data_IF_345308954929
#
_entry.id   IF_345308954929
#
_cell.length_a   1.000
_cell.length_b   1.000
_cell.length_c   1.000
_cell.angle_alpha   90.00
_cell.angle_beta   90.00
_cell.angle_gamma   90.00
#
_symmetry.space_group_name_H-M   'P 1'
#
loop_
_entity.id
_entity.type
_entity.pdbx_description
1 polymer ?
#
# COMPACT_ATOMS: atom_id res chain seq x y z
N UNK A 1 36.46 -34.28 36.29
CA UNK A 1 36.67 -32.74 36.76
C UNK A 1 37.23 -32.30 36.11
N UNK A 2 36.74 -31.24 35.01
CA UNK A 2 37.88 -30.31 34.06
C UNK A 2 37.99 -28.98 34.50
N UNK A 3 38.63 -28.41 35.25
CA UNK A 3 38.84 -27.25 35.77
C UNK A 3 38.36 -25.91 34.28
N UNK A 4 37.68 -25.32 34.24
CA UNK A 4 37.94 -23.90 32.91
C UNK A 4 38.04 -23.03 33.76
N UNK A 5 39.50 -22.43 33.25
CA UNK A 5 39.61 -21.07 33.78
C UNK A 5 39.43 -20.23 32.63
N UNK A 6 38.76 -19.47 32.97
CA UNK A 6 37.94 -17.97 32.68
C UNK A 6 39.52 -17.33 32.75
N UNK A 7 39.26 -16.44 31.14
CA UNK A 7 40.47 -15.52 31.17
C UNK A 7 39.39 -13.91 31.60
N UNK A 8 40.01 -12.74 32.15
CA UNK A 8 39.00 -12.26 32.41
C UNK A 8 38.99 -10.60 30.87
N UNK A 9 37.38 -10.51 30.77
CA UNK A 9 37.26 -9.76 29.07
C UNK A 9 37.58 -8.55 29.35
N UNK A 10 38.45 -8.29 28.69
CA UNK A 10 39.30 -6.87 28.14
C UNK A 10 38.05 -6.10 27.79
N UNK A 11 37.42 -4.66 28.72
CA UNK A 11 36.83 -3.88 28.09
C UNK A 11 37.07 -3.29 26.97
N UNK A 12 36.75 -2.63 25.73
CA UNK A 12 37.52 -2.32 24.80
C UNK A 12 36.65 -0.93 25.02
N UNK A 13 37.15 0.40 25.28
CA UNK A 13 36.90 1.63 25.05
C UNK A 13 35.96 1.78 24.04
N UNK A 14 34.81 2.67 24.67
CA UNK A 14 33.71 2.55 23.64
C UNK A 14 34.46 4.34 22.84
N UNK A 15 34.61 3.59 21.52
CA UNK A 15 34.83 4.35 20.60
C UNK A 15 33.49 4.94 20.22
N UNK A 16 33.39 6.41 19.73
CA UNK A 16 32.41 7.01 19.30
C UNK A 16 31.52 6.42 17.62
N UNK A 17 31.31 5.63 17.82
CA UNK A 17 30.25 5.21 16.89
C UNK A 17 29.35 6.46 16.48
N UNK A 18 29.75 7.15 15.42
CA UNK A 18 29.39 8.27 14.90
C UNK A 18 28.05 7.41 13.72
N UNK A 19 27.17 6.94 14.48
CA UNK A 19 26.01 6.43 13.61
C UNK A 19 25.43 7.33 12.68
N UNK A 20 26.17 7.60 11.30
CA UNK A 20 25.77 8.42 10.21
C UNK A 20 24.06 8.12 10.18
N UNK A 21 23.02 9.12 9.79
CA UNK A 21 21.76 8.75 10.01
C UNK A 21 21.97 7.57 8.44
N UNK A 22 21.36 6.63 8.93
CA UNK A 22 21.22 5.58 7.66
C UNK A 22 19.99 6.30 6.86
N UNK A 23 20.39 6.72 5.82
CA UNK A 23 19.54 8.07 4.77
C UNK A 23 18.59 6.98 4.02
N UNK A 24 17.50 6.47 3.99
CA UNK A 24 16.93 5.90 3.48
C UNK A 24 16.89 5.68 2.07
N UNK A 25 16.89 4.75 1.21
CA UNK A 25 17.35 5.01 -0.13
C UNK A 25 16.23 5.87 -0.58
N UNK A 26 16.53 6.50 -1.60
CA UNK A 26 14.98 7.81 -2.25
C UNK A 26 14.74 6.58 -3.04
N UNK A 27 13.24 7.01 -2.62
CA UNK A 27 11.87 6.16 -3.32
C UNK A 27 12.29 6.08 -5.08
N UNK A 28 12.76 5.13 -5.83
CA UNK A 28 12.41 5.46 -7.50
C UNK A 28 11.15 5.91 -8.12
N UNK A 29 9.82 5.75 -7.22
CA UNK A 29 8.95 6.52 -7.68
C UNK A 29 8.92 7.97 -7.75
N UNK A 30 7.79 8.45 -8.83
CA UNK A 30 6.89 9.85 -8.54
C UNK A 30 5.91 9.43 -7.48
N UNK A 31 5.18 10.77 -6.98
CA UNK A 31 4.04 10.63 -6.07
C UNK A 31 2.96 10.19 -7.44
N UNK A 32 3.28 10.64 -8.36
CA UNK A 32 1.80 10.39 -9.30
C UNK A 32 1.90 9.24 -9.65
N UNK A 33 3.54 8.16 -10.00
CA UNK A 33 3.48 7.53 -10.37
C UNK A 33 3.84 5.66 -9.08
N UNK A 34 3.40 6.27 -8.03
CA UNK A 34 2.77 5.50 -6.99
C UNK A 34 1.71 5.69 -7.12
N UNK A 35 0.01 6.56 -7.10
CA UNK A 35 -0.55 6.49 -7.18
C UNK A 35 -1.36 5.18 -8.33
N UNK A 36 -0.76 5.75 -9.63
CA UNK A 36 -0.98 4.98 -11.09
C UNK A 36 -0.66 3.65 -10.69
N UNK A 37 0.19 3.19 -10.04
CA UNK A 37 0.80 1.69 -10.24
C UNK A 37 0.07 1.73 -9.15
N UNK A 38 -0.44 1.97 -7.60
CA UNK A 38 -1.90 1.50 -7.29
C UNK A 38 -3.01 1.32 -7.81
N UNK A 39 -3.22 2.19 -8.23
CA UNK A 39 -4.52 2.04 -8.46
C UNK A 39 -5.28 1.33 -9.82
N UNK A 40 -3.98 1.17 -10.63
CA UNK A 40 -3.74 0.40 -11.57
C UNK A 40 -4.20 -1.17 -11.23
N UNK A 41 -3.43 -1.60 -10.36
CA UNK A 41 -3.41 -2.67 -9.37
C UNK A 41 -4.85 -3.05 -8.70
N UNK A 42 -5.14 -2.08 -7.89
CA UNK A 42 -6.51 -2.24 -7.18
C UNK A 42 -7.45 -2.45 -8.33
N UNK A 43 -7.66 -1.84 -9.21
CA UNK A 43 -8.59 -1.70 -9.83
C UNK A 43 -8.49 -3.41 -11.02
N UNK A 44 -7.54 -3.86 -11.27
CA UNK A 44 -7.27 -5.07 -11.77
C UNK A 44 -5.92 -5.97 -11.43
N UNK A 45 -6.86 -6.40 -10.00
CA UNK A 45 -5.63 -7.01 -9.11
C UNK A 45 -4.84 -8.77 -10.06
N UNK A 46 -5.94 -9.41 -10.37
CA UNK A 46 -5.27 -10.72 -10.71
C UNK A 46 -4.88 -10.79 -12.54
N UNK A 47 -4.79 -9.31 -12.86
CA UNK A 47 -4.51 -8.85 -14.39
C UNK A 47 -2.58 -8.52 -13.80
N UNK A 48 -3.11 -7.64 -12.97
CA UNK A 48 -1.77 -6.96 -12.43
C UNK A 48 -0.68 -7.67 -12.57
N UNK A 49 0.82 -7.14 -13.34
CA UNK A 49 1.86 -7.95 -13.21
C UNK A 49 2.70 -7.32 -11.59
N UNK A 50 2.32 -6.49 -11.17
CA UNK A 50 2.85 -5.87 -9.57
C UNK A 50 2.78 -6.71 -8.60
N UNK A 51 3.69 -6.89 -8.17
CA UNK A 51 4.29 -8.09 -7.35
C UNK A 51 4.28 -7.33 -5.70
N UNK A 52 3.99 -7.59 -4.60
CA UNK A 52 3.81 -6.99 -3.22
C UNK A 52 5.13 -6.08 -2.73
N UNK A 53 6.21 -6.40 -3.41
CA UNK A 53 7.34 -5.49 -3.18
C UNK A 53 7.48 -4.04 -4.03
N UNK A 54 6.41 -4.34 -5.33
CA UNK A 54 5.95 -2.91 -5.91
C UNK A 54 5.45 -2.08 -5.14
N UNK A 55 4.29 -2.86 -5.11
CA UNK A 55 3.27 -1.96 -4.56
C UNK A 55 3.58 -1.65 -2.75
N UNK A 56 4.65 -2.29 -2.29
CA UNK A 56 5.25 -1.56 -0.82
C UNK A 56 6.00 -0.45 -1.31
N UNK A 57 6.99 -0.25 -2.19
CA UNK A 57 7.75 0.70 -2.96
C UNK A 57 6.93 1.76 -3.22
N UNK A 58 5.31 1.69 -4.08
CA UNK A 58 4.88 2.92 -3.97
C UNK A 58 3.77 3.55 -2.78
N UNK A 59 3.55 2.27 -1.98
CA UNK A 59 2.53 2.22 -0.61
C UNK A 59 3.82 3.80 -0.11
N UNK A 60 5.30 3.18 0.34
CA UNK A 60 6.08 3.97 1.11
C UNK A 60 6.30 5.30 0.10
N UNK A 61 6.16 5.58 -1.00
CA UNK A 61 6.59 7.22 -1.67
C UNK A 61 5.18 7.87 -1.42
N UNK A 62 3.68 6.87 -1.24
CA UNK A 62 2.54 8.04 -0.76
C UNK A 62 3.12 8.37 0.80
N UNK A 63 3.11 7.11 1.60
CA UNK A 63 3.57 7.74 2.91
C UNK A 63 4.15 8.65 2.86
N UNK A 64 5.51 8.77 2.35
CA UNK A 64 6.55 9.88 2.15
C UNK A 64 5.96 11.50 2.03
N UNK A 65 4.88 11.25 0.91
CA UNK A 65 4.01 12.56 0.40
C UNK A 65 3.03 12.95 1.59
N UNK A 66 2.63 11.64 2.48
CA UNK A 66 1.73 11.55 3.35
C UNK A 66 1.94 11.93 5.13
N UNK A 67 3.32 11.39 5.49
CA UNK A 67 3.69 11.15 6.65
C UNK A 67 3.89 13.00 7.83
N UNK A 68 3.87 13.67 6.91
CA UNK A 68 4.59 15.21 7.32
C UNK A 68 3.57 15.92 7.15
N UNK A 69 2.21 15.53 6.55
CA UNK A 69 1.16 16.59 6.41
C UNK A 69 -0.01 16.09 7.54
N UNK A 70 -0.36 18.35 7.73
CA UNK A 70 -1.52 18.27 8.79
C UNK A 70 -2.84 17.57 8.84
N UNK A 71 -3.59 17.19 9.65
CA UNK A 71 -4.97 16.77 8.79
C UNK A 71 -5.19 17.52 7.64
N UNK A 72 -5.53 18.78 7.85
CA UNK A 72 -5.96 19.55 6.60
C UNK A 72 -5.81 18.96 5.08
N UNK A 73 -3.60 19.17 4.82
CA UNK A 73 -3.62 18.33 3.64
C UNK A 73 -3.70 16.87 3.51
N UNK A 74 -3.39 15.68 4.36
CA UNK A 74 -3.91 14.49 4.38
C UNK A 74 -5.79 14.28 3.80
N UNK A 75 -6.31 15.12 4.34
CA UNK A 75 -7.83 15.40 3.44
C UNK A 75 -7.92 16.06 1.68
N UNK A 76 -6.78 16.91 1.92
CA UNK A 76 -6.75 17.76 0.59
C UNK A 76 -6.21 16.34 -0.89
N UNK A 77 -4.63 15.42 -0.02
CA UNK A 77 -4.15 14.47 -0.37
C UNK A 77 -5.42 13.45 -1.16
N UNK A 78 -5.85 13.17 0.11
CA UNK A 78 -7.04 11.98 -0.23
C UNK A 78 -8.07 11.62 -1.06
N UNK A 79 -8.55 13.59 -1.57
CA UNK A 79 -9.64 14.07 -2.37
C UNK A 79 -9.58 14.52 -3.39
N UNK A 80 -7.80 14.23 -3.37
CA UNK A 80 -7.02 14.99 -5.08
C UNK A 80 -6.67 13.47 -5.89
N UNK A 81 -7.26 12.10 -5.28
CA UNK A 81 -6.66 11.15 -5.34
C UNK A 81 -7.85 10.09 -5.80
N UNK A 82 -9.42 10.27 -6.27
CA UNK A 82 -10.44 9.77 -6.18
C UNK A 82 -10.49 8.83 -7.10
N UNK A 83 -9.52 8.24 -7.77
CA UNK A 83 -9.90 6.87 -8.54
C UNK A 83 -8.98 5.88 -7.91
N UNK A 84 -8.01 6.40 -6.97
CA UNK A 84 -7.44 5.37 -6.15
C UNK A 84 -8.38 4.88 -4.38
N UNK A 85 -9.16 5.94 -4.24
CA UNK A 85 -10.63 5.66 -3.53
C UNK A 85 -11.33 4.66 -4.23
N UNK A 86 -11.44 5.26 -5.30
CA UNK A 86 -12.85 3.98 -6.02
C UNK A 86 -12.26 2.88 -5.91
N UNK A 87 -11.29 2.40 -6.53
CA UNK A 87 -10.24 0.98 -6.82
C UNK A 87 -9.88 0.42 -4.91
N UNK A 88 -9.66 0.88 -4.49
CA UNK A 88 -9.62 0.23 -3.14
C UNK A 88 -10.52 0.03 -2.59
N UNK A 89 -12.03 1.08 -2.60
CA UNK A 89 -13.03 0.01 -2.31
C UNK A 89 -13.67 -0.66 -2.52
N UNK A 90 -13.20 -0.95 -4.65
CA UNK A 90 -14.01 -1.77 -5.45
C UNK A 90 -13.22 -3.36 -5.23
N UNK A 91 -11.89 -3.52 -4.36
CA UNK A 91 -11.19 -4.51 -3.91
C UNK A 91 -11.55 -5.03 -2.58
N UNK A 92 -11.80 -3.74 -1.97
CA UNK A 92 -11.90 -4.20 -0.32
C UNK A 92 -13.79 -4.81 -0.31
N UNK A 93 -14.66 -4.57 -1.08
CA UNK A 93 -16.24 -4.74 -1.36
C UNK A 93 -16.67 -5.55 -2.27
N UNK A 94 -15.48 -6.10 -3.21
CA UNK A 94 -15.98 -7.08 -3.78
C UNK A 94 -16.01 -8.57 -3.21
N UNK A 95 -17.31 -8.96 -3.14
CA UNK A 95 -17.42 -10.40 -3.26
C UNK A 95 -16.93 -11.84 -3.63
N UNK A 96 -15.77 -12.14 -3.38
CA UNK A 96 -15.09 -13.30 -3.42
C UNK A 96 -15.61 -14.55 -3.13
N UNK A 97 -14.99 -15.63 -3.35
CA UNK A 97 -15.02 -17.41 -3.13
C UNK A 97 -13.97 -17.25 -2.35
N UNK A 98 -13.70 -17.95 -1.57
CA UNK A 98 -12.62 -18.32 -0.89
C UNK A 98 -11.27 -18.37 -1.78
N UNK A 99 -11.88 -19.83 -2.93
CA UNK A 99 -10.59 -19.75 -3.71
C UNK A 99 -10.65 -18.40 -4.38
N UNK A 100 -10.62 -17.62 -4.61
CA UNK A 100 -10.76 -16.40 -5.70
C UNK A 100 -9.73 -15.66 -4.61
N UNK A 101 -10.13 -15.17 -3.43
CA UNK A 101 -9.14 -14.83 -2.28
C UNK A 101 -7.68 -15.44 -2.08
N UNK A 102 -7.64 -16.33 -2.20
CA UNK A 102 -6.54 -17.10 -2.29
C UNK A 102 -5.37 -16.88 -3.36
N UNK A 103 -6.38 -17.20 -4.38
CA UNK A 103 -5.49 -16.81 -5.79
C UNK A 103 -5.60 -15.56 -5.96
N UNK A 104 -6.39 -14.73 -5.88
CA UNK A 104 -5.65 -13.07 -5.52
C UNK A 104 -4.48 -12.85 -4.77
N UNK A 105 -4.20 -13.44 -3.63
CA UNK A 105 -3.73 -12.98 -2.78
C UNK A 105 -1.81 -13.38 -3.13
N UNK A 106 -2.09 -14.86 -3.54
CA UNK A 106 -0.64 -16.07 -3.94
C UNK A 106 -0.46 -15.07 -5.55
N UNK A 107 -1.03 -14.56 -6.24
CA UNK A 107 -0.89 -14.24 -7.48
C UNK A 107 -0.07 -12.14 -7.10
N UNK A 108 -0.70 -12.08 -6.17
CA UNK A 108 0.16 -10.40 -5.57
C UNK A 108 1.63 -10.61 -4.99
N UNK A 109 1.48 -11.77 -4.20
CA UNK A 109 2.60 -12.32 -3.68
C UNK A 109 4.12 -13.03 -4.31
N UNK A 110 3.35 -13.56 -5.52
CA UNK A 110 4.20 -14.23 -6.14
C UNK A 110 5.17 -12.91 -7.11
N UNK A 111 6.45 -12.85 -6.45
CA UNK A 111 7.37 -12.41 -7.64
C UNK A 111 7.40 -12.89 -8.75
N UNK A 112 6.78 -12.57 -10.06
CA UNK A 112 7.26 -12.79 -11.14
C UNK A 112 7.93 -11.19 -12.28
N UNK A 113 8.51 -10.40 -11.64
CA UNK A 113 8.96 -9.32 -12.38
C UNK A 113 10.10 -9.95 -13.08
N UNK A 114 10.54 -8.98 -14.31
CA UNK A 114 11.37 -9.15 -15.46
C UNK A 114 12.78 -8.46 -14.59
N UNK A 115 13.61 -9.21 -14.05
CA UNK A 115 14.69 -7.75 -13.72
C UNK A 115 15.59 -7.64 -14.89
N UNK A 116 15.85 -7.73 -15.88
CA UNK A 116 16.56 -7.69 -17.13
C UNK A 116 15.96 -6.19 -16.91
N UNK A 117 15.06 -5.89 -17.01
CA UNK A 117 14.02 -4.29 -17.19
C UNK A 117 15.14 -3.38 -15.97
N UNK A 118 16.00 -2.94 -16.74
CA UNK A 118 16.33 -1.38 -16.07
C UNK A 118 16.14 -0.96 -15.06
N UNK A 119 16.68 -0.68 -13.48
CA UNK A 119 16.15 -0.26 -12.00
C UNK A 119 14.82 -1.59 -11.40
N UNK A 120 14.91 -2.41 -12.31
CA UNK A 120 13.41 -3.70 -11.33
C UNK A 120 14.02 -3.91 -10.32
N UNK A 121 15.65 -4.11 -10.11
CA UNK A 121 16.62 -4.85 -8.85
C UNK A 121 15.89 -3.76 -7.61
N UNK A 122 16.23 -2.73 -7.98
CA UNK A 122 16.04 -1.36 -7.16
C UNK A 122 14.66 -1.40 -6.60
N UNK A 123 13.33 -1.66 -7.31
CA UNK A 123 12.33 -2.09 -6.77
C UNK A 123 12.11 -2.71 -5.94
N UNK A 124 12.68 -4.12 -5.78
CA UNK A 124 12.62 -5.13 -4.67
C UNK A 124 13.68 -5.20 -3.76
N UNK A 125 14.73 -4.20 -3.89
CA UNK A 125 15.77 -3.84 -2.61
C UNK A 125 15.46 -2.84 -2.24
N UNK A 126 14.17 -2.01 -1.60
CA UNK A 126 14.51 -1.09 -0.98
C UNK A 126 15.26 -0.79 -0.08
N UNK A 127 15.19 -1.82 1.37
CA UNK A 127 15.56 -2.32 2.60
C UNK A 127 16.88 -2.98 2.88
N UNK A 128 17.80 -2.90 2.83
CA UNK A 128 18.98 -4.08 3.05
C UNK A 128 18.33 -5.71 4.06
N UNK A 129 17.15 -5.44 4.82
CA UNK A 129 16.52 -6.88 5.05
C UNK A 129 15.76 -7.42 4.29
N UNK A 130 15.38 -6.74 3.30
CA UNK A 130 14.15 -7.41 2.23
C UNK A 130 15.12 -8.62 1.19
N UNK A 131 14.60 -9.88 0.98
CA UNK A 131 15.61 -11.24 0.23
C UNK A 131 15.15 -10.97 -1.15
N UNK A 132 16.26 -11.20 -1.95
CA UNK A 132 15.80 -11.29 -3.35
C UNK A 132 15.13 -12.04 -3.56
N UNK A 133 13.63 -11.62 -4.44
CA UNK A 133 12.61 -12.44 -4.99
C UNK A 133 13.04 -13.83 -5.94
N UNK A 134 12.43 -14.93 -5.23
CA UNK A 134 12.89 -16.49 -5.86
C UNK A 134 11.64 -17.34 -6.06
N UNK A 135 10.74 -17.03 -5.94
CA UNK A 135 9.38 -17.47 -6.51
C UNK A 135 8.86 -18.03 -5.03
N UNK A 136 9.66 -18.03 -4.04
CA UNK A 136 8.83 -18.26 -2.27
C UNK A 136 8.20 -17.11 -2.13
N UNK A 137 7.04 -17.10 -1.16
CA UNK A 137 6.20 -15.76 -0.58
C UNK A 137 7.27 -16.17 0.77
N UNK A 138 7.36 -14.77 1.34
CA UNK A 138 7.77 -14.43 2.70
C UNK A 138 7.20 -13.64 3.88
N UNK A 139 7.29 -13.62 4.81
CA UNK A 139 6.44 -12.50 5.75
C UNK A 139 6.71 -11.35 5.33
N UNK A 140 7.44 -10.99 4.81
CA UNK A 140 8.07 -9.47 4.45
C UNK A 140 6.78 -8.81 3.01
N UNK A 141 6.57 -10.36 2.47
CA UNK A 141 5.97 -9.84 1.60
C UNK A 141 4.13 -9.87 1.66
N UNK A 142 3.90 -10.49 2.92
CA UNK A 142 2.66 -10.38 3.47
C UNK A 142 2.57 -9.08 3.69
N UNK A 143 3.04 -8.91 4.33
CA UNK A 143 3.74 -7.14 5.61
C UNK A 143 3.16 -6.15 4.17
N UNK A 144 4.04 -6.21 3.43
CA UNK A 144 4.09 -5.75 2.15
C UNK A 144 2.59 -5.12 1.77
N UNK A 145 2.01 -6.03 1.51
CA UNK A 145 0.50 -6.95 0.88
C UNK A 145 -0.40 -5.86 2.01
N UNK A 146 -0.33 -5.86 2.86
CA UNK A 146 -1.30 -5.63 3.94
C UNK A 146 -0.89 -4.02 4.07
N UNK A 147 0.26 -3.36 3.97
CA UNK A 147 0.27 -2.16 4.21
C UNK A 147 -0.53 -1.66 2.77
N UNK A 148 -0.50 -2.27 1.41
CA UNK A 148 -1.04 -1.63 0.67
C UNK A 148 -3.12 -1.42 0.93
N UNK A 149 -3.22 -2.71 1.51
CA UNK A 149 -4.63 -2.18 1.96
C UNK A 149 -5.17 -1.40 2.97
N UNK A 150 -4.21 -1.30 3.88
CA UNK A 150 -3.74 -0.19 5.16
C UNK A 150 -4.13 0.87 4.65
N UNK A 151 -3.14 1.25 3.33
CA UNK A 151 -3.29 2.81 2.93
C UNK A 151 -4.66 2.93 2.05
N UNK A 152 -4.98 2.21 1.26
CA UNK A 152 -6.31 2.54 0.97
C UNK A 152 -8.05 2.45 2.06
N UNK A 153 -7.44 1.95 3.55
CA UNK A 153 -8.36 2.27 4.28
C UNK A 153 -8.41 3.51 5.01
N UNK A 154 -6.76 3.84 5.14
CA UNK A 154 -6.66 5.07 5.69
C UNK A 154 -7.26 6.18 5.01
N UNK A 155 -6.93 6.54 3.53
CA UNK A 155 -7.09 7.38 2.54
C UNK A 155 -8.87 7.10 2.33
N UNK A 156 -9.62 6.27 2.58
CA UNK A 156 -10.76 6.06 2.95
C UNK A 156 -11.33 6.64 4.47
N UNK A 157 -10.70 6.15 5.26
CA UNK A 157 -11.10 6.86 6.61
C UNK A 157 -10.65 8.58 6.34
N UNK A 158 -9.77 9.09 6.49
CA UNK A 158 -9.75 10.12 5.88
C UNK A 158 -10.57 11.51 5.28
N UNK A 159 -11.02 10.73 4.10
CA UNK A 159 -11.72 11.24 3.14
C UNK A 159 -13.02 11.77 4.42
N UNK A 160 -13.79 10.08 4.16
CA UNK A 160 -14.60 10.18 5.10
C UNK A 160 -14.67 11.24 6.03
N UNK A 161 -13.87 11.29 7.55
CA UNK A 161 -13.69 12.22 8.28
C UNK A 161 -13.85 13.59 7.89
N UNK A 162 -13.59 14.00 7.10
CA UNK A 162 -13.84 15.16 6.61
C UNK A 162 -15.13 15.15 5.72
N UNK A 163 -16.32 14.65 5.67
CA UNK A 163 -17.42 14.70 5.89
C UNK A 163 -18.04 15.35 6.83
N UNK A 164 -18.61 16.60 7.13
CA UNK A 164 -19.51 17.09 7.70
C UNK A 164 -20.75 16.05 7.68
N UNK A 165 -21.52 15.89 8.36
CA UNK A 165 -22.64 15.50 8.79
C UNK A 165 -23.87 15.94 7.50
N UNK A 166 -24.58 14.66 6.93
CA UNK A 166 -25.61 15.06 6.01
C UNK A 166 -24.94 15.67 4.67
N UNK A 167 -23.79 15.67 4.02
CA UNK A 167 -23.31 15.78 2.90
C UNK A 167 -22.80 15.12 2.23
N UNK A 168 -23.67 14.30 1.74
CA UNK A 168 -23.23 13.67 0.20
C UNK A 168 -23.15 15.16 -0.78
N UNK A 169 -21.97 15.19 -1.59
CA UNK A 169 -22.33 16.79 -2.43
C UNK A 169 -23.22 16.40 -3.50
N UNK A 170 -23.99 16.66 -3.73
CA UNK A 170 -25.18 16.21 -5.28
C UNK A 170 -24.37 17.09 -6.44
N UNK A 171 -23.30 16.65 -7.59
CA UNK A 171 -22.42 16.89 -8.28
C UNK A 171 -23.26 16.52 -9.53
N UNK A 172 -23.96 17.43 -10.33
CA UNK A 172 -24.46 16.60 -11.80
C UNK A 172 -23.66 15.67 -12.48
N UNK A 173 -23.89 14.72 -12.41
CA UNK A 173 -22.91 13.36 -13.24
C UNK A 173 -22.39 13.91 -14.79
N UNK A 174 -23.11 14.47 -15.23
CA UNK A 174 -23.05 15.33 -16.40
C UNK A 174 -21.98 16.13 -17.02
N UNK A 175 -21.76 17.06 -15.66
CA UNK A 175 -20.49 18.02 -15.58
C UNK A 175 -19.36 17.82 -15.49
N UNK A 176 -19.72 15.95 -14.97
CA UNK A 176 -17.39 16.14 -14.80
C UNK A 176 -17.52 14.19 -14.59
N UNK A 177 -16.37 13.80 -15.65
CA UNK A 177 -16.33 12.48 -15.47
C UNK A 177 -16.19 11.73 -14.56
N UNK A 178 -16.55 10.46 -14.41
CA UNK A 178 -16.68 9.90 -12.77
C UNK A 178 -15.55 9.83 -12.02
N UNK A 179 -13.80 9.74 -13.10
CA UNK A 179 -13.08 9.92 -12.62
C UNK A 179 -12.23 10.96 -12.08
N UNK A 180 -12.90 12.28 -12.57
CA UNK A 180 -12.30 13.34 -12.24
C UNK A 180 -13.82 14.03 -10.78
N UNK A 181 -14.64 13.35 -10.23
CA UNK A 181 -15.39 14.02 -9.62
C UNK A 181 -15.04 13.75 -7.78
N UNK A 182 -14.81 14.78 -6.77
CA UNK A 182 -14.85 14.63 -5.56
C UNK A 182 -15.71 13.60 -5.13
N UNK A 183 -14.95 12.54 -4.75
CA UNK A 183 -15.58 11.59 -3.92
C UNK A 183 -15.65 11.52 -2.77
N UNK A 184 -16.79 10.70 -1.77
CA UNK A 184 -17.67 10.25 -2.34
C UNK A 184 -18.71 11.27 -2.36
N UNK A 185 -19.95 11.41 -3.45
CA UNK A 185 -20.71 11.97 -3.65
C UNK A 185 -22.07 11.34 -3.29
N UNK A 186 -22.30 10.08 -2.86
CA UNK A 186 -23.65 9.18 -2.91
C UNK A 186 -23.29 7.75 -1.92
N UNK A 187 -24.10 6.97 -1.10
CA UNK A 187 -23.51 5.87 -0.53
C UNK A 187 -23.37 4.80 -1.06
N UNK A 188 -23.97 4.76 -2.68
CA UNK A 188 -23.34 3.90 -3.61
C UNK A 188 -21.89 3.64 -4.13
N UNK A 189 -21.38 4.88 -3.68
CA UNK A 189 -19.78 5.52 -3.81
C UNK A 189 -19.02 4.52 -3.15
N UNK A 190 -19.69 4.41 -1.70
CA UNK A 190 -18.96 3.28 -0.70
C UNK A 190 -19.20 1.58 -0.90
N UNK A 191 -20.06 1.55 -1.46
CA UNK A 191 -20.80 0.12 -1.83
C UNK A 191 -21.23 -0.37 -3.15
N UNK A 192 -19.62 0.10 -3.93
CA UNK A 192 -20.06 -0.35 -5.34
C UNK A 192 -21.35 -1.84 -5.99
N UNK A 193 -21.35 -2.37 -4.96
CA UNK A 193 -21.58 -3.71 -5.35
C UNK A 193 -23.24 -4.25 -4.55
N UNK A 194 -23.19 -2.81 -3.89
CA UNK A 194 -24.14 -2.98 -3.19
C UNK A 194 -24.55 -3.32 -1.79
N UNK A 195 -24.99 -3.22 -0.73
CA UNK A 195 -24.93 -3.71 1.20
C UNK A 195 -24.33 -5.14 0.80
N UNK A 196 -25.83 -5.74 0.49
CA UNK A 196 -25.73 -6.89 0.35
C UNK A 196 -23.79 -8.03 0.37
N UNK A 197 -23.38 -7.77 -1.11
CA UNK A 197 -22.54 -8.26 -1.61
C UNK A 197 -21.16 -7.79 -0.39
N UNK A 198 -20.97 -6.48 -0.02
CA UNK A 198 -19.87 -5.97 0.26
C UNK A 198 -19.92 -6.40 1.90
N UNK A 199 -21.51 -6.82 2.35
CA UNK A 199 -21.41 -7.24 3.90
C UNK A 199 -21.04 -8.70 3.69
N UNK A 200 -21.49 -9.75 2.68
CA UNK A 200 -20.56 -10.99 2.33
C UNK A 200 -19.31 -10.92 1.92
N UNK A 201 -18.52 -9.95 1.36
CA UNK A 201 -17.31 -9.43 1.16
C UNK A 201 -16.55 -9.44 2.87
N UNK A 202 -17.14 -9.32 3.53
CA UNK A 202 -16.43 -8.37 4.47
C UNK A 202 -16.33 -9.70 5.54
N UNK A 203 -17.08 -10.71 5.61
CA UNK A 203 -17.76 -12.08 6.42
C UNK A 203 -16.23 -12.94 6.22
N UNK A 204 -15.52 -13.11 4.59
CA UNK A 204 -14.72 -14.01 4.19
C UNK A 204 -12.69 -13.65 5.50
#
# INVERSE_FOLDING_TARGET
MLLVTMSPIQLVPAGNINIQPSTKPENPLSPEGAFELLTSTLNNPTESRVCARRLHVAVERVQDEGLSLSTAKAIKLAKSHPVFLRASIRLLTRKRTLAEFSHLINHLLLCSCDFSVPGMFILHMPTPEWHIPDSTVFPSDLSALNQTLWLGMEFIRTTLSSMTTNKFRNIDPKVQGADCQPWPLKPDDLLPFGIQESIDALRL
#
